data_IF_909060908237
#
_entry.id   IF_909060908237
#
_cell.length_a   1.000
_cell.length_b   1.000
_cell.length_c   1.000
_cell.angle_alpha   90.00
_cell.angle_beta   90.00
_cell.angle_gamma   90.00
#
_symmetry.space_group_name_H-M   'P 1'
#
loop_
_entity.id
_entity.type
_entity.pdbx_description
1 polymer ?
#
# COMPACT_ATOMS: atom_id res chain seq x y z
N UNK A 1 2.90 41.66 9.69
CA UNK A 1 4.46 41.33 9.60
C UNK A 1 4.48 40.45 9.12
N UNK A 2 4.25 39.69 7.86
CA UNK A 2 5.29 38.63 7.13
C UNK A 2 5.87 38.92 6.31
N UNK A 3 7.00 38.76 5.58
CA UNK A 3 7.74 39.06 4.58
C UNK A 3 7.45 37.89 3.77
N UNK A 4 6.83 38.14 2.36
CA UNK A 4 6.96 37.11 1.29
C UNK A 4 8.65 37.22 0.88
N UNK A 5 9.09 35.90 0.67
CA UNK A 5 10.01 36.04 -0.36
C UNK A 5 10.10 36.42 -1.86
N UNK A 6 11.08 37.21 -2.58
CA UNK A 6 11.28 38.02 -3.68
C UNK A 6 11.48 37.11 -4.76
N UNK A 7 11.16 36.55 -5.84
CA UNK A 7 11.01 35.83 -6.95
C UNK A 7 12.22 36.84 -7.68
N UNK A 8 13.26 36.19 -8.23
CA UNK A 8 14.65 37.25 -9.24
C UNK A 8 13.67 36.53 -10.66
N UNK A 9 13.84 37.64 -11.33
CA UNK A 9 13.55 37.26 -13.01
C UNK A 9 14.55 36.71 -13.97
N UNK A 10 14.22 35.32 -14.44
CA UNK A 10 15.03 35.22 -15.51
C UNK A 10 15.25 35.66 -16.58
N UNK A 11 16.23 35.44 -17.37
CA UNK A 11 15.90 36.16 -18.94
C UNK A 11 15.44 35.48 -19.96
N UNK A 12 15.31 36.09 -20.75
CA UNK A 12 14.32 35.07 -22.04
C UNK A 12 15.00 34.49 -22.99
N UNK A 13 15.20 33.61 -23.48
CA UNK A 13 15.65 32.91 -24.75
C UNK A 13 15.27 33.19 -25.82
N UNK A 14 16.13 33.84 -26.84
CA UNK A 14 15.46 33.95 -27.88
C UNK A 14 15.14 32.82 -29.12
N UNK A 15 13.70 33.10 -30.05
CA UNK A 15 12.84 32.29 -30.40
C UNK A 15 14.41 31.59 -31.54
N UNK A 16 13.95 30.08 -32.19
CA UNK A 16 14.56 29.80 -33.43
C UNK A 16 14.18 30.41 -34.87
N UNK A 17 14.83 30.44 -35.46
CA UNK A 17 14.82 31.10 -36.72
C UNK A 17 13.84 30.19 -37.49
N UNK A 18 12.76 30.90 -38.78
CA UNK A 18 11.78 30.31 -39.20
C UNK A 18 12.30 29.44 -40.39
N UNK A 19 11.84 28.02 -40.06
CA UNK A 19 12.22 27.33 -41.21
C UNK A 19 12.31 27.56 -43.14
N UNK A 20 12.86 27.21 -43.76
CA UNK A 20 12.91 27.23 -45.42
C UNK A 20 11.55 27.02 -45.87
N UNK A 21 10.74 25.87 -45.16
CA UNK A 21 9.37 25.66 -45.36
C UNK A 21 8.85 26.19 -44.83
N UNK A 22 8.63 27.13 -44.00
CA UNK A 22 7.94 28.03 -43.49
C UNK A 22 7.96 29.34 -44.48
N UNK A 23 8.85 29.66 -44.80
CA UNK A 23 8.72 30.71 -46.13
C UNK A 23 8.42 30.57 -47.38
N UNK A 24 8.45 28.88 -47.75
CA UNK A 24 7.82 28.76 -49.22
C UNK A 24 6.17 28.83 -49.23
N UNK A 25 5.68 28.42 -48.02
CA UNK A 25 4.42 28.26 -47.46
C UNK A 25 3.66 29.94 -47.45
N UNK A 26 4.09 30.58 -46.90
CA UNK A 26 3.59 32.05 -46.98
C UNK A 26 3.83 32.89 -48.79
N UNK A 27 4.78 32.16 -49.63
CA UNK A 27 4.78 32.76 -51.02
C UNK A 27 3.74 32.23 -51.91
N UNK A 28 3.25 31.03 -51.23
CA UNK A 28 2.42 30.30 -51.95
C UNK A 28 0.68 30.87 -51.84
N UNK A 29 1.06 31.37 -50.76
CA UNK A 29 -0.56 32.06 -49.99
C UNK A 29 -0.68 33.51 -50.90
N UNK A 30 0.45 33.66 -50.86
CA UNK A 30 0.75 35.23 -51.67
C UNK A 30 0.31 34.76 -53.33
N UNK A 31 0.47 34.21 -53.98
CA UNK A 31 -0.11 33.98 -55.23
C UNK A 31 -1.25 33.39 -55.40
N UNK A 32 -1.66 33.01 -54.73
CA UNK A 32 -3.39 32.42 -54.70
C UNK A 32 -4.44 33.54 -54.20
N UNK A 33 -3.85 34.95 -53.56
CA UNK A 33 -4.31 35.83 -53.57
C UNK A 33 -4.63 36.74 -54.88
N UNK A 34 -3.46 36.70 -55.56
CA UNK A 34 -3.52 37.31 -56.99
C UNK A 34 -4.28 36.81 -58.07
N UNK A 35 -4.52 35.27 -58.27
CA UNK A 35 -5.38 34.77 -59.21
C UNK A 35 -6.93 34.90 -58.82
N UNK A 36 -7.15 35.11 -57.44
CA UNK A 36 -8.72 35.59 -57.49
C UNK A 36 -9.46 37.34 -57.52
N UNK A 37 -8.19 37.99 -57.66
CA UNK A 37 -7.99 39.26 -58.28
C UNK A 37 -7.98 39.28 -59.74
N UNK A 38 -8.16 38.65 -60.66
CA UNK A 38 -7.89 38.71 -61.98
C UNK A 38 -9.35 38.31 -62.42
N UNK A 39 -10.53 37.77 -61.80
CA UNK A 39 -11.77 37.31 -62.09
C UNK A 39 -12.64 38.22 -61.98
N UNK A 40 -12.73 39.45 -61.53
CA UNK A 40 -13.64 40.45 -60.71
C UNK A 40 -13.66 41.48 -61.66
N UNK A 41 -12.94 41.70 -62.87
CA UNK A 41 -13.05 43.38 -63.68
C UNK A 41 -13.71 42.11 -65.01
N UNK A 42 -14.80 42.20 -65.65
CA UNK A 42 -14.91 42.06 -67.15
C UNK A 42 -16.49 41.75 -67.25
N UNK A 43 -17.16 42.42 -67.30
CA UNK A 43 -18.97 42.21 -67.41
C UNK A 43 -19.62 43.47 -68.07
N UNK A 44 -20.20 43.88 -69.18
CA UNK A 44 -21.06 44.75 -69.33
C UNK A 44 -20.87 44.39 -71.40
N UNK A 45 -22.03 44.11 -72.18
CA UNK A 45 -23.18 43.76 -72.24
C UNK A 45 -24.06 43.10 -73.05
N UNK A 46 -25.47 42.73 -73.10
CA UNK A 46 -26.48 43.27 -74.03
C UNK A 46 -26.45 41.98 -75.26
N UNK A 47 -27.94 41.71 -75.59
CA UNK A 47 -28.19 41.06 -76.98
C UNK A 47 -28.61 39.45 -77.08
N UNK A 48 -30.15 39.53 -76.86
CA UNK A 48 -31.12 38.44 -76.95
C UNK A 48 -31.64 37.93 -78.33
N UNK A 49 -31.86 36.89 -79.28
CA UNK A 49 -33.32 36.29 -78.59
C UNK A 49 -32.79 34.16 -79.06
N UNK A 50 -33.19 33.61 -77.71
CA UNK A 50 -34.81 32.53 -77.89
C UNK A 50 -33.99 31.35 -79.20
N UNK A 51 -34.29 30.10 -78.47
CA UNK A 51 -35.04 28.92 -78.70
C UNK A 51 -34.49 27.23 -78.60
N UNK A 52 -34.78 26.51 -78.26
CA UNK A 52 -35.01 25.58 -76.86
C UNK A 52 -34.05 24.71 -76.04
N UNK A 53 -34.19 24.56 -74.70
CA UNK A 53 -33.32 23.54 -73.59
C UNK A 53 -33.23 21.75 -73.87
N UNK A 54 -32.51 21.09 -74.56
CA UNK A 54 -32.54 19.87 -73.72
C UNK A 54 -32.44 19.58 -72.37
N UNK A 55 -33.13 18.97 -71.31
CA UNK A 55 -33.14 18.62 -70.25
C UNK A 55 -31.62 18.49 -69.44
N UNK A 56 -31.69 18.86 -68.08
CA UNK A 56 -30.77 18.65 -66.97
C UNK A 56 -29.96 17.37 -66.84
N UNK A 57 -30.88 16.84 -67.07
CA UNK A 57 -30.53 15.32 -66.99
C UNK A 57 -29.38 14.35 -68.23
N UNK A 58 -29.50 15.33 -69.06
CA UNK A 58 -28.45 14.76 -70.35
C UNK A 58 -26.97 15.28 -69.57
N UNK A 59 -27.46 16.24 -69.20
CA UNK A 59 -26.02 17.03 -68.55
C UNK A 59 -25.40 16.15 -67.27
N UNK A 60 -25.67 15.72 -66.64
CA UNK A 60 -25.31 14.71 -65.31
C UNK A 60 -24.91 13.74 -65.77
N UNK A 61 -25.55 12.99 -66.90
CA UNK A 61 -25.19 12.11 -67.55
C UNK A 61 -23.79 11.45 -68.03
N UNK A 62 -23.76 12.41 -69.10
CA UNK A 62 -22.48 13.34 -69.59
C UNK A 62 -21.24 13.35 -68.54
N UNK A 63 -21.60 14.00 -67.60
CA UNK A 63 -20.53 14.59 -66.41
C UNK A 63 -20.13 13.20 -66.25
N UNK A 64 -20.91 12.07 -65.86
CA UNK A 64 -20.67 11.21 -65.15
C UNK A 64 -20.11 9.89 -65.96
N UNK A 65 -20.20 9.98 -67.27
CA UNK A 65 -19.35 9.55 -68.26
C UNK A 65 -18.45 9.79 -68.61
N UNK A 66 -17.97 10.90 -68.78
CA UNK A 66 -16.91 11.85 -68.87
C UNK A 66 -15.83 11.32 -67.77
N UNK A 67 -16.15 11.46 -66.40
CA UNK A 67 -15.11 11.28 -65.20
C UNK A 67 -15.09 9.70 -64.83
N UNK A 68 -15.94 8.89 -66.07
CA UNK A 68 -15.53 7.29 -66.44
C UNK A 68 -14.08 7.30 -66.96
N UNK A 69 -13.98 8.00 -68.14
CA UNK A 69 -13.05 7.87 -68.94
C UNK A 69 -11.58 8.12 -68.66
N UNK A 70 -11.80 9.04 -67.57
CA UNK A 70 -10.26 9.37 -67.16
C UNK A 70 -9.92 8.35 -66.04
N UNK A 71 -10.44 7.34 -65.98
CA UNK A 71 -9.67 6.57 -65.41
C UNK A 71 -10.18 6.51 -64.13
N UNK A 72 -10.21 7.30 -63.46
CA UNK A 72 -10.95 7.85 -61.83
C UNK A 72 -12.22 7.16 -61.86
N UNK A 73 -12.21 5.60 -61.75
CA UNK A 73 -12.99 4.71 -61.12
C UNK A 73 -12.63 4.58 -59.38
N UNK A 74 -13.24 5.87 -59.10
CA UNK A 74 -13.42 6.20 -57.33
C UNK A 74 -14.01 4.85 -57.39
N UNK A 75 -13.52 3.44 -57.09
CA UNK A 75 -14.40 2.15 -56.53
C UNK A 75 -14.91 2.62 -55.73
N UNK A 76 -16.06 2.68 -55.18
CA UNK A 76 -16.85 2.75 -53.58
C UNK A 76 -16.36 1.86 -52.38
N UNK A 77 -15.44 2.27 -51.98
CA UNK A 77 -14.84 1.48 -50.60
C UNK A 77 -15.65 0.63 -49.95
N UNK A 78 -17.04 0.67 -50.30
CA UNK A 78 -18.45 0.24 -49.66
C UNK A 78 -18.72 1.54 -48.88
N UNK A 79 -20.50 1.01 -48.25
CA UNK A 79 -21.07 1.71 -47.55
C UNK A 79 -20.78 1.93 -46.34
N UNK A 80 -20.66 2.98 -45.86
CA UNK A 80 -20.54 3.45 -44.44
C UNK A 80 -21.61 3.25 -43.51
N UNK A 81 -21.04 2.84 -42.58
CA UNK A 81 -22.10 2.21 -41.30
C UNK A 81 -22.90 2.70 -40.34
N UNK A 82 -22.37 4.07 -40.61
CA UNK A 82 -23.10 5.13 -39.86
C UNK A 82 -24.66 5.64 -40.95
N UNK A 83 -24.16 6.22 -41.80
CA UNK A 83 -25.18 6.76 -42.75
C UNK A 83 -25.22 6.10 -44.00
N UNK A 84 -24.79 4.74 -44.35
CA UNK A 84 -25.37 4.02 -45.26
C UNK A 84 -25.25 4.34 -46.80
N UNK A 85 -24.64 6.08 -47.05
CA UNK A 85 -24.11 6.06 -47.87
C UNK A 85 -22.79 5.15 -48.67
N UNK A 86 -22.64 5.28 -49.93
CA UNK A 86 -21.18 5.11 -50.66
C UNK A 86 -19.60 6.18 -50.27
N UNK A 87 -18.72 5.04 -49.73
CA UNK A 87 -17.81 6.03 -49.54
C UNK A 87 -16.71 6.48 -50.62
N UNK A 88 -17.14 7.81 -50.69
CA UNK A 88 -15.51 8.22 -51.90
C UNK A 88 -14.57 8.68 -50.74
N UNK A 89 -13.95 8.90 -51.38
CA UNK A 89 -12.20 9.07 -51.10
C UNK A 89 -11.69 7.98 -49.85
N UNK A 90 -11.15 8.62 -49.22
CA UNK A 90 -10.50 8.21 -47.23
C UNK A 90 -11.29 7.26 -46.73
N UNK A 91 -11.32 6.24 -46.95
CA UNK A 91 -12.37 5.39 -46.03
C UNK A 91 -11.03 4.91 -45.01
N UNK A 92 -12.10 4.76 -43.47
CA UNK A 92 -11.69 3.87 -42.51
C UNK A 92 -12.31 2.96 -42.14
N UNK A 93 -11.52 1.76 -42.12
CA UNK A 93 -11.64 0.55 -41.86
C UNK A 93 -11.82 0.11 -40.34
N UNK A 94 -12.62 -0.11 -39.77
CA UNK A 94 -12.73 -0.39 -38.17
C UNK A 94 -14.12 -1.18 -37.29
N UNK A 95 -13.65 -1.80 -36.49
CA UNK A 95 -14.72 -2.93 -36.19
C UNK A 95 -15.70 -3.54 -37.11
N UNK A 96 -14.73 -4.17 -38.06
CA UNK A 96 -15.01 -5.05 -39.32
C UNK A 96 -16.30 -4.22 -40.05
N UNK A 97 -16.09 -2.62 -40.09
CA UNK A 97 -16.97 -2.38 -40.92
C UNK A 97 -15.95 -0.90 -41.81
N UNK A 98 -17.03 -0.44 -42.53
CA UNK A 98 -15.90 0.74 -43.31
C UNK A 98 -16.96 1.97 -42.71
N UNK A 99 -16.54 3.10 -42.41
CA UNK A 99 -16.82 4.28 -42.09
C UNK A 99 -16.45 5.36 -43.09
N UNK A 100 -16.98 6.50 -42.94
CA UNK A 100 -16.39 7.75 -43.48
C UNK A 100 -15.62 8.17 -42.05
N UNK A 101 -14.42 9.44 -41.95
CA UNK A 101 -13.79 9.63 -40.80
C UNK A 101 -14.73 9.85 -40.05
N UNK A 102 -15.43 11.11 -40.68
CA UNK A 102 -16.08 12.12 -39.84
C UNK A 102 -17.48 11.06 -38.89
N UNK A 103 -18.26 10.02 -39.12
CA UNK A 103 -18.74 9.81 -39.03
C UNK A 103 -18.41 8.30 -37.92
N UNK A 104 -17.32 8.01 -38.38
CA UNK A 104 -16.40 7.22 -36.84
C UNK A 104 -15.32 7.83 -35.66
N UNK A 105 -17.33 8.13 -34.69
CA UNK A 105 -16.63 8.98 -33.79
C UNK A 105 -17.31 8.14 -32.26
N UNK A 106 -16.46 8.87 -31.13
CA UNK A 106 -17.07 7.87 -29.74
C UNK A 106 -17.98 7.87 -29.38
N UNK A 107 -18.58 6.25 -28.94
CA UNK A 107 -20.33 6.35 -28.43
C UNK A 107 -20.60 7.38 -27.25
N UNK A 108 -19.64 7.68 -26.76
CA UNK A 108 -19.89 7.89 -25.36
C UNK A 108 -20.17 10.09 -25.47
N UNK A 109 -18.92 10.23 -26.44
CA UNK A 109 -18.47 11.77 -26.31
C UNK A 109 -18.76 12.43 -27.73
N UNK A 110 -19.50 11.48 -28.75
CA UNK A 110 -19.47 11.78 -30.12
C UNK A 110 -17.71 12.34 -30.77
N UNK A 111 -17.03 12.71 -30.13
CA UNK A 111 -15.31 12.74 -30.79
C UNK A 111 -15.60 11.66 -31.76
N UNK A 112 -14.91 12.86 -33.02
CA UNK A 112 -14.36 11.82 -33.99
C UNK A 112 -13.16 10.88 -33.90
N UNK A 113 -13.12 9.62 -34.21
CA UNK A 113 -11.63 8.74 -34.14
C UNK A 113 -11.23 8.21 -35.16
N UNK A 114 -11.95 8.86 -36.37
CA UNK A 114 -11.03 8.78 -37.62
C UNK A 114 -9.13 9.20 -37.65
N UNK A 115 -8.36 9.47 -36.71
CA UNK A 115 -7.09 9.14 -37.06
C UNK A 115 -6.56 9.07 -35.57
N UNK A 116 -7.35 8.94 -34.26
CA UNK A 116 -6.96 8.89 -33.10
C UNK A 116 -6.74 7.42 -32.93
N UNK A 117 -6.36 6.87 -31.83
CA UNK A 117 -6.33 5.63 -31.20
C UNK A 117 -7.35 5.33 -30.60
N UNK A 118 -8.34 4.37 -30.48
CA UNK A 118 -9.67 4.11 -29.88
C UNK A 118 -9.81 2.91 -29.31
N UNK A 119 -10.34 2.21 -28.59
CA UNK A 119 -10.50 1.12 -27.61
C UNK A 119 -12.28 0.83 -28.59
N UNK A 120 -12.03 -0.48 -28.95
CA UNK A 120 -13.50 -1.45 -29.27
C UNK A 120 -14.07 -2.15 -27.69
N UNK A 121 -14.48 -2.58 -27.79
CA UNK A 121 -16.25 -3.07 -26.67
C UNK A 121 -17.12 -3.47 -26.93
N UNK A 122 -17.70 -4.63 -27.66
CA UNK A 122 -18.77 -5.16 -27.95
C UNK A 122 -19.59 -4.58 -28.78
N UNK A 123 -18.53 -4.40 -29.91
CA UNK A 123 -18.79 -3.55 -31.44
C UNK A 123 -19.02 -2.47 -31.34
N UNK A 124 -18.46 -1.40 -30.21
CA UNK A 124 -18.61 -0.24 -30.18
C UNK A 124 -17.42 0.83 -29.95
N UNK A 125 -16.99 1.96 -30.61
CA UNK A 125 -15.96 2.44 -30.42
C UNK A 125 -15.93 3.32 -28.97
N UNK A 126 -15.07 3.49 -28.81
CA UNK A 126 -14.73 4.73 -27.66
C UNK A 126 -13.26 5.08 -27.86
N UNK A 127 -13.33 6.54 -26.87
CA UNK A 127 -11.91 7.45 -27.20
C UNK A 127 -11.35 6.96 -25.92
N UNK A 128 -9.92 7.13 -26.08
CA UNK A 128 -9.34 6.44 -24.45
C UNK A 128 -9.94 7.09 -23.17
N UNK A 129 -10.47 8.31 -23.10
CA UNK A 129 -10.70 8.76 -21.70
C UNK A 129 -12.30 8.31 -21.49
N UNK A 130 -13.10 8.15 -21.99
CA UNK A 130 -13.88 7.56 -21.72
C UNK A 130 -14.46 5.55 -21.80
N UNK A 131 -13.41 5.09 -22.52
CA UNK A 131 -13.30 3.98 -21.80
C UNK A 131 -13.01 3.19 -20.86
N UNK A 132 -11.72 4.21 -19.98
CA UNK A 132 -11.17 3.65 -18.74
C UNK A 132 -11.94 4.50 -17.90
N UNK A 133 -12.79 5.63 -18.27
CA UNK A 133 -13.85 6.00 -17.19
C UNK A 133 -14.59 5.09 -16.99
N UNK A 134 -15.26 4.30 -18.22
CA UNK A 134 -16.56 3.49 -17.70
C UNK A 134 -15.45 1.75 -17.30
N UNK A 135 -14.92 1.83 -18.13
CA UNK A 135 -14.11 0.37 -18.19
C UNK A 135 -13.60 -0.38 -17.38
N UNK A 136 -12.27 0.28 -16.96
CA UNK A 136 -10.65 0.57 -16.00
C UNK A 136 -11.20 0.34 -14.59
N UNK A 137 -10.81 -0.80 -14.20
CA UNK A 137 -10.64 -0.92 -12.48
C UNK A 137 -10.39 0.52 -11.77
N UNK A 138 -11.24 0.50 -10.33
CA UNK A 138 -10.76 1.76 -9.84
C UNK A 138 -9.50 1.60 -8.67
N UNK A 139 -8.66 2.43 -8.72
CA UNK A 139 -8.11 2.35 -7.41
C UNK A 139 -8.60 2.43 -5.59
N UNK A 140 -8.93 1.69 -5.15
CA UNK A 140 -9.10 1.84 -3.84
C UNK A 140 -8.78 3.30 -2.93
N UNK A 141 -7.32 3.71 -3.13
CA UNK A 141 -6.99 4.84 -2.76
C UNK A 141 -7.40 6.05 -3.28
N UNK A 142 -7.55 5.90 -4.44
CA UNK A 142 -7.35 7.88 -5.03
C UNK A 142 -9.08 7.43 -5.98
N UNK A 143 -9.90 6.71 -5.77
CA UNK A 143 -10.89 6.39 -6.94
C UNK A 143 -10.45 6.35 -8.60
N UNK A 144 -9.51 6.47 -8.99
CA UNK A 144 -8.71 6.69 -10.70
C UNK A 144 -8.73 5.50 -11.02
N UNK A 145 -9.22 5.48 -12.63
CA UNK A 145 -9.28 4.16 -13.40
C UNK A 145 -7.76 4.18 -13.71
N UNK A 146 -7.40 3.13 -13.48
CA UNK A 146 -6.56 2.11 -13.72
C UNK A 146 -6.08 1.50 -14.88
N UNK A 147 -5.49 2.35 -15.85
CA UNK A 147 -4.92 1.86 -17.27
C UNK A 147 -3.55 0.89 -17.10
N UNK A 148 -2.37 0.92 -16.82
CA UNK A 148 -1.56 -0.13 -17.27
C UNK A 148 -2.01 -1.32 -16.20
N UNK A 149 -0.93 -1.13 -15.04
CA UNK A 149 -0.26 -2.06 -14.11
C UNK A 149 -1.30 -1.98 -12.98
N UNK A 150 -2.38 -3.24 -12.93
CA UNK A 150 -3.44 -3.49 -11.78
C UNK A 150 -2.74 -4.37 -10.98
N UNK A 151 -2.42 -3.84 -9.93
CA UNK A 151 -2.10 -4.72 -8.34
C UNK A 151 -3.45 -4.68 -7.90
N UNK A 152 -3.57 -6.54 -7.51
CA UNK A 152 -4.62 -6.98 -7.26
C UNK A 152 -4.54 -7.37 -5.41
N UNK A 153 -4.87 -6.92 -4.39
CA UNK A 153 -4.78 -7.01 -3.17
C UNK A 153 -5.79 -6.75 -2.20
N UNK A 154 -6.26 -7.28 -1.17
CA UNK A 154 -7.01 -7.05 0.06
C UNK A 154 -8.75 -7.16 -0.94
N UNK A 155 -8.66 -7.86 -1.45
CA UNK A 155 -9.47 -8.20 -2.65
C UNK A 155 -10.79 -6.75 -3.41
N UNK A 156 -9.30 -5.71 -3.31
CA UNK A 156 -9.35 -4.31 -4.13
C UNK A 156 -8.38 -4.31 -5.24
N UNK A 157 -8.46 -3.70 -6.37
CA UNK A 157 -7.64 -3.17 -7.27
C UNK A 157 -7.07 -1.67 -6.91
N UNK A 158 -5.58 -1.74 -7.01
CA UNK A 158 -4.79 -0.70 -6.47
C UNK A 158 -3.81 0.09 -7.91
N UNK A 159 -3.23 1.32 -7.43
CA UNK A 159 -2.07 1.32 -8.53
C UNK A 159 -1.06 1.14 -7.63
N UNK A 160 0.04 0.87 -8.24
CA UNK A 160 1.24 0.11 -7.25
C UNK A 160 1.77 1.16 -6.48
N UNK A 161 1.66 2.41 -6.68
CA UNK A 161 2.49 3.70 -6.01
C UNK A 161 1.23 3.92 -4.86
N UNK A 162 0.16 3.70 -4.90
CA UNK A 162 -1.05 3.52 -4.03
C UNK A 162 -1.13 2.45 -3.00
N UNK A 163 -0.38 1.32 -3.10
CA UNK A 163 -0.24 0.16 -2.38
C UNK A 163 1.14 0.44 -1.68
N UNK A 164 0.53 1.22 -0.62
CA UNK A 164 1.46 1.38 0.93
C UNK A 164 1.39 1.44 1.92
N UNK A 165 2.24 0.92 2.85
CA UNK A 165 1.68 1.01 4.45
C UNK A 165 0.84 2.20 4.97
N UNK A 166 -0.21 1.81 5.49
CA UNK A 166 -1.12 2.54 5.99
C UNK A 166 -0.57 3.67 7.24
N UNK A 167 0.05 2.93 8.01
CA UNK A 167 1.33 3.77 8.98
C UNK A 167 2.11 4.92 8.35
N UNK A 168 3.33 4.23 8.32
CA UNK A 168 4.90 4.59 7.58
C UNK A 168 4.34 5.29 5.84
N UNK A 169 3.57 4.84 5.15
CA UNK A 169 3.29 5.58 4.07
C UNK A 169 4.45 4.54 2.60
N UNK A 170 5.14 3.69 3.53
CA UNK A 170 6.13 3.29 2.42
C UNK A 170 5.54 1.92 1.61
N UNK A 171 5.87 2.12 0.34
CA UNK A 171 5.92 0.95 -0.87
C UNK A 171 6.25 -0.44 -0.13
N UNK A 172 5.51 -0.99 -0.70
CA UNK A 172 6.14 -2.74 -0.14
C UNK A 172 6.92 -3.27 -1.50
N UNK A 173 8.09 -3.67 -0.64
CA UNK A 173 9.07 -4.34 -1.50
C UNK A 173 8.79 -5.81 -1.67
N UNK A 174 9.92 -6.78 -2.19
CA UNK A 174 9.61 -8.48 -1.77
C UNK A 174 9.47 -8.67 -0.57
N UNK A 175 9.61 -8.04 0.24
CA UNK A 175 9.20 -8.66 1.86
C UNK A 175 7.74 -8.62 1.92
N UNK A 176 6.68 -8.52 1.11
CA UNK A 176 5.34 -8.07 1.22
C UNK A 176 4.70 -7.08 2.00
N UNK A 177 3.17 -7.46 2.74
CA UNK A 177 2.58 -6.95 3.49
C UNK A 177 1.72 -7.22 3.82
N UNK A 178 1.51 -7.12 5.47
CA UNK A 178 0.70 -7.96 6.72
C UNK A 178 -0.94 -6.91 6.59
N UNK A 179 -2.01 -7.87 6.64
CA UNK A 179 -3.50 -6.96 6.19
C UNK A 179 -3.80 -6.99 8.01
N UNK A 180 -4.17 -6.00 8.59
CA UNK A 180 -5.28 -5.48 9.96
C UNK A 180 -6.53 -5.01 9.58
N UNK A 181 -7.74 -5.33 9.28
CA UNK A 181 -8.60 -4.96 9.19
C UNK A 181 -8.96 -3.86 7.97
N UNK A 182 -8.33 -4.84 6.97
CA UNK A 182 -8.84 -4.29 5.63
C UNK A 182 -7.69 -3.16 5.36
N UNK A 183 -6.56 -2.40 5.98
CA UNK A 183 -5.33 -2.08 5.87
C UNK A 183 -4.21 -2.64 5.53
N UNK A 184 -3.50 -2.86 4.62
CA UNK A 184 -2.07 -2.72 4.77
C UNK A 184 -0.95 -2.70 5.39
N UNK A 185 -0.43 -2.94 5.86
CA UNK A 185 1.12 -2.69 7.29
C UNK A 185 2.05 -3.52 6.17
N UNK A 186 3.23 -2.16 6.78
CA UNK A 186 4.55 -2.98 6.24
C UNK A 186 4.82 -4.01 7.63
N UNK A 187 6.06 -4.95 7.45
CA UNK A 187 6.26 -6.28 8.39
C UNK A 187 6.60 -4.73 10.18
N UNK A 188 7.47 -3.91 9.74
CA UNK A 188 7.85 -3.09 10.75
C UNK A 188 6.89 -2.68 11.81
N UNK A 189 5.64 -1.94 11.29
CA UNK A 189 4.78 -0.99 11.82
C UNK A 189 3.60 -2.53 12.28
N UNK A 190 3.25 -3.04 11.53
CA UNK A 190 2.57 -4.29 11.78
C UNK A 190 3.00 -5.02 12.87
N UNK A 191 4.10 -5.16 13.57
CA UNK A 191 4.88 -5.75 14.59
C UNK A 191 4.98 -4.89 15.66
N UNK A 192 5.22 -4.07 15.49
CA UNK A 192 4.96 -2.11 16.65
C UNK A 192 3.67 -2.19 16.59
N UNK A 193 2.58 -2.05 16.34
CA UNK A 193 1.39 -2.10 16.64
C UNK A 193 0.71 -3.19 17.26
N UNK A 194 0.65 -4.50 16.01
CA UNK A 194 -0.37 -5.57 16.69
C UNK A 194 0.15 -6.59 16.77
N UNK A 195 1.49 -6.56 17.10
CA UNK A 195 1.79 -7.66 17.55
C UNK A 195 2.21 -7.79 19.35
N UNK A 196 1.61 -8.91 19.96
CA UNK A 196 2.17 -9.07 21.65
C UNK A 196 3.20 -8.63 22.58
N UNK A 197 3.64 -7.84 23.32
CA UNK A 197 4.48 -7.27 23.76
C UNK A 197 5.23 -8.58 24.77
N UNK A 198 6.56 -8.72 24.91
CA UNK A 198 7.25 -9.23 26.48
C UNK A 198 7.17 -9.09 27.07
N UNK A 199 6.91 -9.43 28.50
CA UNK A 199 6.12 -8.81 29.60
C UNK A 199 7.59 -8.63 30.20
N UNK A 200 8.79 -9.06 29.63
CA UNK A 200 9.88 -8.86 30.23
C UNK A 200 11.24 -7.91 29.85
N UNK A 201 11.00 -7.79 28.51
CA UNK A 201 11.41 -6.58 28.03
C UNK A 201 10.99 -5.54 26.90
N UNK A 202 9.29 -5.80 27.01
CA UNK A 202 8.81 -4.63 26.38
C UNK A 202 8.59 -4.71 24.64
N UNK A 203 9.48 -5.56 24.63
CA UNK A 203 9.92 -5.61 22.93
C UNK A 203 8.57 -6.84 21.79
N UNK A 204 8.15 -6.71 20.73
CA UNK A 204 7.74 -7.09 20.14
C UNK A 204 7.79 -8.58 20.07
N UNK A 205 6.63 -10.12 20.43
CA UNK A 205 7.16 -10.99 20.30
C UNK A 205 6.83 -11.59 19.03
N UNK A 206 7.82 -12.61 17.56
CA UNK A 206 6.98 -13.04 16.91
C UNK A 206 6.83 -14.44 17.10
N UNK A 207 7.74 -15.41 16.99
CA UNK A 207 7.76 -16.93 17.04
C UNK A 207 8.30 -17.40 18.54
N UNK A 208 8.08 -18.43 18.57
CA UNK A 208 8.48 -19.53 20.13
C UNK A 208 8.40 -18.64 21.80
N UNK A 209 7.16 -18.37 21.63
CA UNK A 209 7.08 -17.76 22.69
C UNK A 209 6.25 -18.68 23.94
N UNK A 210 6.65 -18.08 25.07
CA UNK A 210 5.64 -18.36 26.54
C UNK A 210 4.72 -17.57 26.91
N UNK A 211 3.60 -18.17 26.94
CA UNK A 211 2.27 -17.79 27.50
C UNK A 211 2.06 -17.91 29.55
N UNK A 212 2.77 -17.12 30.00
CA UNK A 212 2.95 -17.12 31.38
C UNK A 212 2.05 -15.98 32.05
N UNK A 213 1.83 -15.80 33.01
CA UNK A 213 1.36 -14.99 34.18
C UNK A 213 0.34 -13.63 33.29
N UNK A 214 -0.47 -14.01 32.51
CA UNK A 214 -1.60 -13.35 31.84
C UNK A 214 -0.96 -12.62 30.46
N UNK A 215 0.40 -12.93 30.14
CA UNK A 215 1.01 -12.18 29.46
C UNK A 215 2.33 -13.18 28.12
N UNK A 216 2.73 -12.34 27.65
CA UNK A 216 3.65 -13.45 26.63
C UNK A 216 5.05 -12.89 26.59
N UNK A 217 5.47 -13.99 26.51
CA UNK A 217 7.57 -13.90 26.97
C UNK A 217 8.27 -13.95 25.88
N UNK A 218 9.13 -13.96 25.55
CA UNK A 218 10.90 -14.31 25.18
C UNK A 218 10.82 -15.74 25.69
N UNK A 219 11.22 -17.08 25.59
CA UNK A 219 11.64 -17.89 26.49
C UNK A 219 12.92 -17.29 27.09
N UNK A 220 13.70 -16.55 26.73
CA UNK A 220 14.99 -15.76 27.64
C UNK A 220 14.95 -14.94 28.43
N UNK A 221 13.61 -13.87 28.61
CA UNK A 221 13.43 -13.00 29.08
C UNK A 221 12.25 -13.81 30.51
N UNK A 222 11.32 -14.99 30.03
CA UNK A 222 10.81 -15.83 31.07
C UNK A 222 12.10 -16.34 32.72
N UNK A 223 12.67 -15.06 32.92
CA UNK A 223 13.73 -15.93 34.03
C UNK A 223 13.23 -15.44 35.52
N UNK A 224 14.03 -15.76 36.38
CA UNK A 224 13.57 -15.40 37.92
C UNK A 224 13.91 -13.54 38.31
N UNK A 225 13.06 -13.06 38.80
CA UNK A 225 13.54 -11.28 38.53
C UNK A 225 14.90 -11.08 39.52
N UNK A 226 14.96 -12.10 40.66
CA UNK A 226 16.13 -11.77 41.67
C UNK A 226 17.58 -12.48 41.34
N UNK A 227 17.38 -13.58 40.44
CA UNK A 227 18.97 -14.17 40.03
C UNK A 227 19.08 -14.20 38.03
N UNK A 228 17.99 -13.94 37.45
CA UNK A 228 17.84 -13.66 36.18
C UNK A 228 17.95 -15.01 35.25
N UNK A 229 18.12 -15.93 36.52
CA UNK A 229 18.70 -17.37 35.62
C UNK A 229 16.83 -18.06 35.51
N UNK A 230 16.93 -19.14 34.38
CA UNK A 230 16.00 -19.66 33.45
C UNK A 230 15.44 -20.75 34.74
N UNK A 231 14.13 -21.35 34.64
CA UNK A 231 13.55 -22.01 35.34
C UNK A 231 14.09 -23.43 34.98
N UNK A 232 15.72 -24.06 35.35
CA UNK A 232 15.90 -25.32 35.00
C UNK A 232 15.13 -26.60 35.29
N UNK A 233 14.16 -26.06 36.22
CA UNK A 233 12.91 -27.40 36.42
C UNK A 233 12.26 -27.32 35.70
N UNK A 234 11.22 -26.52 34.95
CA UNK A 234 10.17 -26.60 34.15
C UNK A 234 8.66 -26.04 34.79
N UNK A 235 9.58 -25.78 36.46
CA UNK A 235 8.45 -24.97 37.72
C UNK A 235 8.85 -23.32 37.91
N UNK A 236 7.95 -22.55 37.98
CA UNK A 236 8.15 -21.52 38.86
C UNK A 236 7.04 -21.12 39.52
N UNK A 237 7.45 -19.94 40.77
CA UNK A 237 6.49 -19.83 41.06
C UNK A 237 6.20 -18.11 41.06
N UNK A 238 4.74 -17.83 41.27
CA UNK A 238 4.27 -16.61 40.94
C UNK A 238 4.41 -15.51 42.19
N UNK A 239 4.39 -14.33 41.92
CA UNK A 239 4.20 -12.97 42.82
C UNK A 239 3.76 -12.35 42.52
N UNK A 240 2.76 -11.29 43.02
CA UNK A 240 2.93 -9.83 42.02
C UNK A 240 2.75 -10.20 40.76
N UNK A 241 2.19 -11.32 39.88
CA UNK A 241 1.89 -11.42 38.42
C UNK A 241 3.74 -11.01 37.85
N UNK A 242 4.94 -11.44 38.94
CA UNK A 242 6.20 -11.87 38.88
C UNK A 242 6.90 -13.44 39.23
N UNK A 243 7.93 -13.98 37.77
CA UNK A 243 8.30 -14.95 37.95
C UNK A 243 9.16 -14.96 39.01
N UNK A 244 9.17 -15.79 39.82
CA UNK A 244 10.94 -16.26 40.59
C UNK A 244 10.79 -17.72 40.78
N UNK A 245 12.08 -18.20 41.05
CA UNK A 245 12.31 -19.58 41.55
C UNK A 245 11.69 -19.89 43.03
N UNK A 246 12.01 -20.91 43.06
CA UNK A 246 12.00 -21.85 44.24
C UNK A 246 12.47 -20.94 45.57
N UNK A 247 13.84 -20.74 45.30
CA UNK A 247 14.62 -20.40 46.71
C UNK A 247 14.08 -18.83 46.63
N UNK A 248 14.22 -17.98 46.13
CA UNK A 248 13.83 -16.62 46.02
C UNK A 248 12.39 -16.40 46.48
N UNK A 249 11.24 -17.60 45.69
CA UNK A 249 10.25 -17.32 46.38
C UNK A 249 10.03 -17.26 48.09
N UNK A 250 10.41 -18.34 48.28
CA UNK A 250 10.41 -18.67 49.88
C UNK A 250 11.36 -17.79 50.69
N UNK A 251 12.25 -17.18 50.08
CA UNK A 251 13.21 -16.10 50.53
C UNK A 251 12.75 -15.08 51.34
N UNK A 252 11.55 -14.26 50.05
CA UNK A 252 10.59 -13.26 50.11
C UNK A 252 9.78 -13.69 51.05
N UNK A 253 9.05 -14.68 51.45
CA UNK A 253 8.25 -15.07 51.80
C UNK A 253 8.54 -15.62 53.80
N UNK A 254 9.97 -15.14 53.68
CA UNK A 254 10.60 -15.83 55.22
C UNK A 254 10.33 -16.98 55.12
N UNK A 255 10.49 -18.45 54.79
CA UNK A 255 10.23 -19.39 54.48
C UNK A 255 11.66 -20.61 54.79
N UNK A 256 12.71 -19.77 54.05
CA UNK A 256 13.90 -20.41 54.07
C UNK A 256 14.53 -20.82 55.72
N UNK A 257 14.99 -21.94 55.76
CA UNK A 257 15.28 -22.96 56.89
C UNK A 257 16.99 -21.80 57.30
N UNK A 258 17.28 -21.34 58.16
CA UNK A 258 18.38 -20.66 58.55
C UNK A 258 19.27 -21.36 58.81
N UNK A 259 19.49 -22.58 58.83
CA UNK A 259 20.58 -23.60 59.48
C UNK A 259 21.07 -23.90 57.98
N UNK A 260 20.23 -24.30 56.80
CA UNK A 260 20.43 -25.18 55.77
C UNK A 260 20.18 -24.10 54.70
N UNK A 261 19.94 -23.07 54.86
CA UNK A 261 19.23 -22.27 53.58
C UNK A 261 18.15 -22.37 52.76
N UNK A 262 17.61 -23.94 52.59
CA UNK A 262 16.83 -24.52 51.79
C UNK A 262 15.21 -24.06 52.04
N UNK A 263 14.90 -24.06 51.20
CA UNK A 263 12.92 -23.64 51.11
C UNK A 263 12.48 -24.49 52.63
N UNK A 264 11.67 -24.33 53.57
CA UNK A 264 10.84 -25.20 54.30
C UNK A 264 9.72 -25.48 53.97
N UNK A 265 9.55 -26.38 53.04
CA UNK A 265 8.36 -27.15 52.46
C UNK A 265 7.33 -28.08 54.01
N UNK A 266 6.14 -27.26 54.47
CA UNK A 266 5.75 -27.99 55.51
C UNK A 266 5.53 -27.49 57.13
N UNK A 267 6.17 -28.38 58.03
CA UNK A 267 6.60 -28.45 59.22
C UNK A 267 7.41 -27.27 59.70
N UNK A 268 7.53 -26.26 60.27
CA UNK A 268 8.66 -25.96 60.47
C UNK A 268 8.78 -25.34 62.17
N UNK A 269 10.11 -25.31 62.71
CA UNK A 269 10.24 -24.52 63.95
C UNK A 269 10.24 -22.94 63.47
N UNK A 270 9.92 -21.93 64.21
CA UNK A 270 9.93 -21.17 64.61
C UNK A 270 10.61 -20.32 65.61
N UNK A 271 12.09 -19.92 65.80
CA UNK A 271 12.98 -19.34 66.79
C UNK A 271 12.92 -17.97 67.18
N UNK A 272 13.40 -17.33 67.78
CA UNK A 272 14.09 -16.32 67.32
C UNK A 272 13.44 -15.04 65.96
N UNK A 273 12.65 -15.35 65.38
CA UNK A 273 12.10 -14.70 64.18
C UNK A 273 12.40 -15.37 63.00
N UNK A 274 13.23 -16.55 63.54
CA UNK A 274 13.70 -17.58 61.72
C UNK A 274 13.06 -18.75 61.62
N UNK A 275 13.24 -19.06 61.07
CA UNK A 275 12.45 -20.67 60.92
C UNK A 275 13.41 -21.60 60.40
N UNK A 276 13.59 -22.93 60.97
CA UNK A 276 14.35 -23.85 60.92
C UNK A 276 13.14 -25.04 60.39
N UNK A 277 14.41 -25.99 59.83
CA UNK A 277 13.47 -27.30 59.60
C UNK A 277 13.69 -28.25 61.52
N UNK A 278 12.80 -29.11 61.29
CA UNK A 278 12.61 -29.41 62.61
C UNK A 278 14.32 -30.45 63.24
N UNK A 279 15.11 -31.23 61.87
CA UNK A 279 15.79 -31.47 62.22
C UNK A 279 17.03 -30.41 62.32
N UNK A 280 17.10 -28.99 62.04
CA UNK A 280 18.30 -28.43 61.60
C UNK A 280 18.10 -27.42 63.01
N UNK A 281 17.10 -27.87 63.83
CA UNK A 281 16.54 -26.54 64.93
C UNK A 281 17.80 -27.51 66.44
N UNK A 282 18.90 -27.26 66.32
CA UNK A 282 19.91 -28.27 66.94
C UNK A 282 20.58 -26.90 68.19
N UNK A 283 21.50 -27.59 69.09
CA UNK A 283 21.88 -26.56 69.93
C UNK A 283 23.45 -26.42 69.03
N UNK A 284 23.96 -25.67 68.82
CA UNK A 284 25.04 -25.07 68.54
C UNK A 284 26.37 -25.89 68.99
N UNK A 285 26.39 -26.34 70.43
CA UNK A 285 27.19 -26.85 71.25
C UNK A 285 27.04 -28.20 70.91
N UNK A 286 26.02 -28.78 71.26
CA UNK A 286 26.35 -30.08 71.83
C UNK A 286 25.34 -31.06 70.48
N UNK A 287 25.03 -29.87 69.47
CA UNK A 287 24.06 -30.73 68.51
C UNK A 287 22.96 -31.76 68.66
N UNK A 288 22.68 -31.57 69.94
CA UNK A 288 20.91 -32.17 70.17
C UNK A 288 19.91 -31.47 70.09
N UNK A 289 18.80 -31.84 69.75
CA UNK A 289 17.53 -31.19 68.63
C UNK A 289 16.65 -30.72 69.94
N UNK A 290 16.84 -29.02 69.73
CA UNK A 290 16.06 -27.84 70.63
C UNK A 290 14.23 -28.40 70.15
N UNK A 291 13.72 -27.84 71.65
CA UNK A 291 12.08 -28.03 71.50
C UNK A 291 11.84 -26.74 71.94
N UNK A 292 10.90 -26.32 71.60
CA UNK A 292 10.01 -25.25 71.32
C UNK A 292 9.81 -24.68 73.05
N UNK A 293 10.73 -23.51 73.92
CA UNK A 293 10.82 -23.26 75.12
C UNK A 293 11.88 -23.87 75.43
N UNK A 294 13.00 -24.36 75.51
CA UNK A 294 13.62 -24.97 76.23
C UNK A 294 15.52 -25.07 75.79
N UNK A 295 15.19 -23.85 75.05
CA UNK A 295 16.35 -23.02 74.40
C UNK A 295 16.68 -21.52 74.65
N UNK A 296 18.18 -21.21 74.63
CA UNK A 296 18.50 -19.77 75.04
C UNK A 296 19.10 -19.69 73.91
N UNK A 297 19.09 -18.12 73.52
CA UNK A 297 19.62 -17.38 72.33
C UNK A 297 21.02 -16.71 72.73
N UNK A 298 22.37 -17.13 72.30
CA UNK A 298 23.64 -16.49 72.42
C UNK A 298 23.77 -15.95 71.05
N UNK A 299 24.57 -14.29 70.53
CA UNK A 299 25.30 -14.40 69.25
C UNK A 299 24.73 -15.15 68.20
N UNK A 300 23.59 -14.89 67.80
CA UNK A 300 22.64 -15.45 66.68
C UNK A 300 22.91 -16.77 66.74
N UNK A 301 23.27 -17.75 67.92
CA UNK A 301 22.98 -19.24 67.75
C UNK A 301 22.64 -19.57 69.05
N UNK A 302 21.61 -20.79 68.72
CA UNK A 302 20.53 -21.19 69.76
C UNK A 302 21.53 -22.76 70.28
N UNK A 303 20.92 -22.60 71.64
CA UNK A 303 21.59 -23.46 72.60
C UNK A 303 20.48 -24.01 73.97
N UNK A 304 20.58 -24.94 74.38
CA UNK A 304 20.13 -25.56 74.75
C UNK A 304 20.29 -25.45 76.47
N UNK A 305 19.05 -25.17 77.15
CA UNK A 305 19.53 -24.53 78.52
C UNK A 305 20.76 -24.61 79.84
N UNK A 306 21.35 -26.08 79.54
CA UNK A 306 22.42 -26.51 80.00
C UNK A 306 23.35 -26.33 79.41
N UNK A 307 23.75 -25.88 78.39
CA UNK A 307 24.91 -25.64 77.70
C UNK A 307 25.10 -23.79 77.69
N UNK A 308 23.87 -23.08 77.39
CA UNK A 308 23.83 -21.92 77.76
C UNK A 308 24.65 -21.42 78.91
N UNK A 309 23.92 -22.25 80.08
CA UNK A 309 24.36 -21.62 81.74
C UNK A 309 26.13 -22.36 81.64
N UNK A 310 26.17 -23.38 80.57
CA UNK A 310 27.74 -23.42 81.05
C UNK A 310 28.67 -22.92 80.29
N UNK A 311 28.31 -22.03 79.27
CA UNK A 311 29.10 -21.49 78.53
C UNK A 311 29.18 -19.18 78.73
N UNK A 312 27.92 -19.27 79.33
CA UNK A 312 27.38 -17.78 79.31
C UNK A 312 27.67 -17.10 80.58
N UNK A 313 27.11 -18.01 81.45
CA UNK A 313 27.15 -17.97 83.14
C UNK A 313 27.75 -18.47 84.13
#
# INVERSE_FOLDING_TARGET
LPSSPTQVPQPLLPSPPTTVAAQQLDELLADLGHMQSKLATAGLGAGEPVEPKPSLDNMLGSLTRDLQELGITATPAGACAACRKPIAGKVLTALGKTWHPEHFACTCCRQELGGRPFFERGGRAYCEEDYHQAFSPRCAYCAGPIREKVLTALDQTWHPEHFFCAHCGKVFGDDGFHERSGKPYCRQDFLAMFAPKCQGCEHPVMDNYLSALQGVWHPECFVCVECLSSFTGGSFFEMEGRPYCELHFHQRQGSICHGCGRPVTGRCVTAAGRKYHPEHFICAYCLGQLQKGTFREHGDKMYCRACHDKLFL
#
